data_IF_380405829531
#
_entry.id   IF_380405829531
#
_cell.length_a   1.000
_cell.length_b   1.000
_cell.length_c   1.000
_cell.angle_alpha   90.00
_cell.angle_beta   90.00
_cell.angle_gamma   90.00
#
_symmetry.space_group_name_H-M   'P 1'
#
loop_
_entity.id
_entity.type
_entity.pdbx_description
1 polymer ?
#
# COMPACT_ATOMS: atom_id res chain seq x y z
N UNK A 1 8.85 -0.27 17.24
CA UNK A 1 9.02 -0.11 15.28
C UNK A 1 10.38 -0.30 15.07
N UNK A 2 11.23 -1.60 14.88
CA UNK A 2 12.60 -1.69 14.70
C UNK A 2 12.24 -1.34 13.02
N UNK A 3 13.69 -0.07 13.01
CA UNK A 3 13.42 0.15 11.71
C UNK A 3 14.02 -0.68 10.32
N UNK A 4 13.09 -0.93 9.79
CA UNK A 4 12.88 -1.70 8.36
C UNK A 4 13.33 -0.89 7.61
N UNK A 5 13.02 0.48 7.43
CA UNK A 5 13.77 1.66 6.86
C UNK A 5 14.65 2.36 7.03
N UNK A 6 15.40 2.40 6.75
CA UNK A 6 16.70 3.26 6.28
C UNK A 6 16.45 4.68 6.17
N UNK A 7 16.13 5.94 6.78
CA UNK A 7 16.28 7.32 6.25
C UNK A 7 18.12 7.45 6.18
N UNK A 8 18.21 8.19 5.11
CA UNK A 8 19.31 8.94 4.52
C UNK A 8 20.38 9.62 5.94
N UNK A 9 21.24 8.41 6.57
CA UNK A 9 22.40 9.03 7.47
C UNK A 9 22.83 7.30 7.84
N UNK A 10 23.78 7.00 7.37
CA UNK A 10 25.41 6.30 8.06
C UNK A 10 25.40 5.32 8.32
N UNK A 11 25.63 4.00 7.61
CA UNK A 11 26.56 2.89 8.35
C UNK A 11 26.83 2.31 9.76
N UNK A 12 27.34 1.13 9.79
CA UNK A 12 28.25 0.32 10.30
C UNK A 12 28.37 -1.15 10.64
N UNK A 13 28.55 -1.74 9.77
CA UNK A 13 30.02 -3.09 9.39
C UNK A 13 30.02 -4.23 10.61
N UNK A 14 30.07 -5.57 11.02
CA UNK A 14 30.43 -6.60 10.59
C UNK A 14 30.38 -8.05 11.09
N UNK A 15 30.01 -8.95 10.25
CA UNK A 15 31.12 -10.37 10.99
C UNK A 15 30.44 -11.48 10.09
N UNK A 16 31.42 -12.42 9.63
CA UNK A 16 31.56 -13.73 8.91
C UNK A 16 31.21 -14.76 9.86
N UNK A 17 30.58 -16.02 8.98
CA UNK A 17 30.90 -17.24 8.27
C UNK A 17 30.23 -18.27 7.97
N UNK A 18 30.34 -19.38 7.43
CA UNK A 18 30.04 -20.22 6.57
C UNK A 18 30.06 -21.59 7.09
N UNK A 19 29.09 -22.65 6.24
CA UNK A 19 28.02 -23.45 6.04
C UNK A 19 27.27 -24.74 6.81
N UNK A 20 26.06 -24.88 6.00
CA UNK A 20 25.57 -26.44 5.49
C UNK A 20 24.73 -26.42 4.68
N UNK A 21 24.80 -27.73 3.87
CA UNK A 21 23.91 -27.80 2.71
C UNK A 21 23.25 -28.93 3.45
N UNK A 22 21.53 -28.88 2.28
CA UNK A 22 21.12 -29.65 1.96
C UNK A 22 19.28 -29.09 1.43
N UNK A 23 19.50 -29.42 0.01
CA UNK A 23 18.66 -29.33 -1.09
C UNK A 23 17.30 -29.20 -0.90
N UNK A 24 16.41 -28.20 -1.85
CA UNK A 24 15.51 -27.98 -2.43
C UNK A 24 15.93 -27.03 -3.93
N UNK A 25 15.21 -27.99 -4.56
CA UNK A 25 15.08 -27.63 -6.34
C UNK A 25 14.32 -26.67 -6.24
N UNK A 26 14.32 -25.41 -6.14
CA UNK A 26 13.56 -23.91 -6.44
C UNK A 26 14.45 -23.65 -7.64
N UNK A 27 13.81 -22.99 -8.87
CA UNK A 27 14.16 -22.88 -10.08
C UNK A 27 14.79 -21.78 -9.79
N UNK A 28 15.94 -21.22 -10.30
CA UNK A 28 16.97 -20.03 -10.14
C UNK A 28 16.39 -19.33 -11.40
N UNK A 29 15.31 -18.65 -11.06
CA UNK A 29 15.07 -17.68 -12.47
C UNK A 29 14.99 -16.01 -11.61
N UNK A 30 16.22 -15.64 -10.93
CA UNK A 30 16.83 -14.40 -10.86
C UNK A 30 18.35 -14.82 -11.00
N UNK A 31 18.15 -14.17 -12.34
CA UNK A 31 20.00 -13.82 -12.56
C UNK A 31 20.33 -12.50 -10.88
N UNK A 32 20.78 -12.77 -9.91
CA UNK A 32 21.27 -11.98 -9.47
C UNK A 32 22.47 -11.83 -9.09
N UNK A 33 23.14 -10.67 -10.45
CA UNK A 33 24.60 -10.30 -9.95
C UNK A 33 24.97 -11.41 -8.98
N UNK A 34 26.26 -11.94 -10.10
CA UNK A 34 27.97 -12.74 -9.95
C UNK A 34 27.69 -12.79 -8.14
N UNK A 35 27.20 -14.06 -7.92
CA UNK A 35 27.44 -14.44 -6.45
C UNK A 35 28.99 -14.80 -6.20
N UNK A 36 29.91 -14.31 -6.34
CA UNK A 36 31.27 -13.86 -5.73
C UNK A 36 32.22 -12.80 -5.51
N UNK A 37 31.45 -12.01 -5.40
CA UNK A 37 31.63 -10.45 -4.07
C UNK A 37 30.49 -9.58 -4.82
N UNK A 38 29.65 -9.65 -3.75
CA UNK A 38 28.92 -8.17 -4.00
C UNK A 38 29.86 -7.18 -3.06
N UNK A 39 30.27 -6.40 -4.03
CA UNK A 39 31.17 -4.76 -3.51
C UNK A 39 29.56 -4.38 -2.63
N UNK A 40 29.49 -4.00 -1.72
CA UNK A 40 28.85 -2.68 -0.66
C UNK A 40 28.12 -1.96 -2.23
N UNK A 41 27.52 -2.02 -3.21
CA UNK A 41 26.51 -1.38 -3.91
C UNK A 41 25.70 -1.02 -2.94
N UNK A 42 25.93 0.85 -3.25
CA UNK A 42 25.06 1.55 -2.13
C UNK A 42 23.61 1.27 -2.73
N UNK A 43 22.74 0.74 -1.77
CA UNK A 43 21.38 0.04 -1.79
C UNK A 43 20.45 1.66 -2.57
N UNK A 44 20.50 2.01 -3.58
CA UNK A 44 19.55 3.03 -4.14
C UNK A 44 17.83 2.89 -3.73
N UNK A 45 17.09 3.82 -3.46
CA UNK A 45 16.34 4.07 -3.35
C UNK A 45 15.19 3.83 -4.75
N UNK A 46 14.01 3.26 -4.70
CA UNK A 46 13.57 3.28 -6.22
C UNK A 46 13.34 4.98 -6.61
N UNK A 47 13.21 6.22 -6.15
CA UNK A 47 13.56 7.65 -6.25
C UNK A 47 14.74 7.71 -6.86
N UNK A 48 15.67 7.30 -6.32
CA UNK A 48 17.20 8.01 -6.70
C UNK A 48 17.66 6.56 -8.57
N UNK A 49 17.06 5.33 -8.36
CA UNK A 49 16.61 4.87 -9.66
C UNK A 49 15.74 5.61 -10.59
N UNK A 50 14.94 5.57 -10.77
CA UNK A 50 14.19 6.74 -11.46
C UNK A 50 14.53 7.51 -11.94
N UNK A 51 15.46 8.37 -11.17
CA UNK A 51 16.08 9.53 -11.70
C UNK A 51 17.42 9.32 -12.13
N UNK A 52 18.01 7.60 -12.61
CA UNK A 52 19.04 8.17 -13.40
C UNK A 52 18.52 7.71 -14.90
N UNK A 53 17.07 7.62 -14.64
CA UNK A 53 15.94 7.79 -16.35
C UNK A 53 17.29 8.63 -17.04
N UNK A 54 17.77 8.19 -18.39
CA UNK A 54 17.87 9.15 -19.93
C UNK A 54 17.04 9.33 -20.72
N UNK A 55 15.55 9.46 -20.16
CA UNK A 55 14.59 9.55 -20.51
C UNK A 55 14.52 11.07 -20.83
N UNK A 56 14.78 11.86 -21.96
CA UNK A 56 14.85 13.30 -22.04
C UNK A 56 13.65 14.13 -22.61
N UNK A 57 12.39 12.82 -22.20
CA UNK A 57 10.94 13.29 -22.87
C UNK A 57 10.56 14.12 -21.22
N UNK A 58 9.62 15.34 -21.58
CA UNK A 58 8.56 15.64 -20.75
C UNK A 58 7.98 14.40 -20.05
N UNK A 59 7.67 14.30 -19.03
CA UNK A 59 5.83 13.67 -18.63
C UNK A 59 5.05 13.98 -19.66
N UNK A 60 4.56 12.66 -19.61
CA UNK A 60 3.38 13.30 -20.77
C UNK A 60 2.34 13.73 -20.23
N UNK A 61 2.22 15.55 -20.53
CA UNK A 61 1.25 16.21 -20.38
C UNK A 61 0.61 16.34 -21.24
N UNK A 62 -0.83 15.76 -20.75
CA UNK A 62 -2.00 15.59 -21.77
C UNK A 62 -2.78 16.97 -21.09
N UNK A 63 -1.87 18.36 -21.24
CA UNK A 63 -2.68 19.02 -20.79
C UNK A 63 -4.22 20.26 -20.71
N UNK A 64 -4.84 19.11 -19.92
CA UNK A 64 -6.10 20.06 -19.52
C UNK A 64 -5.61 19.69 -18.07
N UNK A 65 -4.94 21.01 -17.45
CA UNK A 65 -4.58 21.28 -15.87
C UNK A 65 -5.58 19.98 -15.26
N UNK A 66 -4.65 19.56 -14.21
CA UNK A 66 -5.42 18.22 -13.41
C UNK A 66 -6.42 18.29 -13.07
N UNK A 67 -7.68 16.95 -13.39
CA UNK A 67 -8.84 17.20 -13.75
C UNK A 67 -10.03 17.70 -12.14
N UNK A 68 -8.83 18.16 -11.05
CA UNK A 68 -9.65 18.36 -10.43
C UNK A 68 -9.54 20.00 -9.98
N UNK A 69 -10.53 20.40 -10.26
CA UNK A 69 -10.61 22.11 -10.50
C UNK A 69 -10.76 22.59 -8.75
N UNK A 70 -10.07 23.01 -7.72
CA UNK A 70 -9.80 23.08 -6.38
C UNK A 70 -10.94 23.98 -5.73
N UNK A 71 -12.50 24.53 -6.84
CA UNK A 71 -13.20 25.15 -6.20
C UNK A 71 -14.79 23.84 -5.61
N UNK A 72 -14.08 23.19 -5.55
CA UNK A 72 -14.99 22.09 -4.69
C UNK A 72 -14.37 20.75 -4.03
N UNK A 73 -13.78 21.36 -3.31
CA UNK A 73 -12.84 20.31 -2.04
C UNK A 73 -14.11 20.07 -1.22
N UNK A 74 -14.68 19.18 -1.46
CA UNK A 74 -15.45 18.66 -0.30
C UNK A 74 -14.42 17.75 0.53
N UNK A 75 -14.50 17.54 1.83
CA UNK A 75 -13.98 17.08 3.33
C UNK A 75 -14.38 15.29 2.12
N UNK A 76 -13.26 14.75 1.74
CA UNK A 76 -13.47 13.30 1.29
C UNK A 76 -13.53 12.54 2.04
N UNK A 77 -14.23 11.11 1.72
CA UNK A 77 -14.73 10.63 2.61
C UNK A 77 -14.30 9.82 3.85
N UNK A 78 -12.78 10.09 3.60
CA UNK A 78 -11.98 9.18 4.39
C UNK A 78 -11.28 10.21 5.39
N UNK A 79 -11.79 11.57 5.47
CA UNK A 79 -11.56 13.24 5.99
C UNK A 79 -12.30 13.47 7.14
N UNK A 80 -13.24 12.42 7.27
CA UNK A 80 -14.40 12.38 8.43
C UNK A 80 -13.90 13.12 9.63
N UNK A 81 -14.21 13.34 10.37
CA UNK A 81 -13.83 14.04 11.64
C UNK A 81 -13.71 12.83 12.58
N UNK A 82 -14.86 12.21 12.58
CA UNK A 82 -14.85 10.71 13.00
C UNK A 82 -14.43 9.81 13.00
N UNK A 83 -13.40 10.23 11.67
CA UNK A 83 -12.29 8.86 11.77
C UNK A 83 -10.78 9.52 11.46
N UNK A 84 -10.88 10.41 12.10
CA UNK A 84 -9.36 11.06 12.61
C UNK A 84 -8.68 10.65 14.09
N UNK A 85 -7.29 10.50 13.64
CA UNK A 85 -6.94 10.36 15.36
C UNK A 85 -6.95 10.83 16.38
N UNK A 86 -7.66 12.47 16.01
CA UNK A 86 -7.58 13.34 16.96
C UNK A 86 -8.71 13.33 17.76
N UNK A 87 -10.01 12.58 17.02
CA UNK A 87 -11.46 12.22 17.31
C UNK A 87 -11.48 11.57 18.69
N UNK A 88 -11.75 12.27 19.54
CA UNK A 88 -12.16 10.94 21.34
C UNK A 88 -13.85 11.24 20.94
N UNK A 89 -13.87 10.11 21.25
CA UNK A 89 -15.37 9.96 21.88
C UNK A 89 -15.89 10.28 23.03
N UNK A 90 -16.75 11.33 22.78
CA UNK A 90 -17.51 11.36 24.67
C UNK A 90 -17.78 10.30 26.07
N UNK A 91 -16.77 10.05 26.63
CA UNK A 91 -17.13 9.19 27.72
C UNK A 91 -18.69 7.90 27.53
N UNK A 92 -19.05 9.11 27.68
CA UNK A 92 -20.57 7.97 27.89
C UNK A 92 -20.61 7.74 26.31
N UNK A 93 -20.52 8.20 25.49
CA UNK A 93 -21.24 7.57 24.18
C UNK A 93 -20.07 6.11 24.11
N UNK A 94 -18.60 6.23 24.35
CA UNK A 94 -17.56 5.10 25.00
C UNK A 94 -18.45 4.29 25.33
N UNK A 95 -18.44 4.46 26.85
CA UNK A 95 -19.45 3.66 27.85
C UNK A 95 -20.42 2.70 27.22
N UNK A 96 -21.32 3.75 26.66
CA UNK A 96 -22.43 3.11 25.74
C UNK A 96 -22.46 2.20 24.98
N UNK A 97 -21.25 2.40 23.74
CA UNK A 97 -20.87 1.82 22.65
C UNK A 97 -20.29 0.37 23.35
N UNK A 98 -19.42 0.28 24.05
CA UNK A 98 -18.35 -1.04 25.19
C UNK A 98 -19.53 -1.46 25.67
N UNK A 99 -21.05 -1.46 25.89
CA UNK A 99 -22.24 -1.69 26.73
C UNK A 99 -22.80 -2.74 25.33
N UNK A 100 -22.88 -1.94 24.32
CA UNK A 100 -23.23 -2.65 23.32
C UNK A 100 -22.50 -3.90 22.16
N UNK A 101 -21.88 -3.79 22.46
CA UNK A 101 -20.22 -4.38 21.86
C UNK A 101 -20.48 -5.94 22.70
N UNK A 102 -20.21 -5.68 24.08
CA UNK A 102 -20.33 -6.58 25.14
C UNK A 102 -21.58 -7.29 25.20
N UNK A 103 -22.98 -6.86 25.11
CA UNK A 103 -24.19 -7.21 24.89
C UNK A 103 -24.54 -7.98 23.87
N UNK A 104 -23.96 -7.72 22.55
CA UNK A 104 -24.35 -8.03 21.18
C UNK A 104 -23.17 -9.02 20.94
N UNK A 105 -22.69 -9.23 21.61
CA UNK A 105 -21.11 -10.19 20.81
C UNK A 105 -20.63 -9.78 19.61
N UNK A 106 -20.10 -8.45 19.64
CA UNK A 106 -19.83 -7.76 18.33
C UNK A 106 -18.56 -8.48 18.05
N UNK A 107 -18.32 -8.57 16.90
CA UNK A 107 -16.67 -9.21 16.54
C UNK A 107 -16.47 -8.20 16.09
N UNK A 108 -15.12 -7.54 16.93
CA UNK A 108 -14.41 -6.73 16.56
C UNK A 108 -13.74 -6.61 15.13
N UNK A 109 -13.06 -7.69 15.14
CA UNK A 109 -12.09 -8.12 13.90
C UNK A 109 -12.81 -7.77 12.90
N UNK A 110 -14.61 -7.90 12.52
CA UNK A 110 -14.90 -8.07 11.56
C UNK A 110 -15.10 -6.38 11.20
N UNK A 111 -15.67 -5.94 12.66
CA UNK A 111 -16.35 -4.20 12.77
C UNK A 111 -15.40 -3.28 12.49
N UNK A 112 -13.95 -3.62 12.79
CA UNK A 112 -12.62 -2.79 12.88
C UNK A 112 -12.40 -2.62 11.02
N UNK A 113 -12.94 -3.54 10.46
CA UNK A 113 -12.69 -3.51 8.58
C UNK A 113 -13.08 -1.97 8.34
N UNK A 114 -13.95 -1.59 8.17
CA UNK A 114 -14.98 -0.44 8.23
C UNK A 114 -13.98 0.82 8.62
N UNK A 115 -13.61 1.42 9.26
CA UNK A 115 -13.20 2.15 9.63
C UNK A 115 -11.11 2.05 8.94
N UNK A 116 -10.64 0.63 8.99
CA UNK A 116 -9.34 0.46 9.21
C UNK A 116 -9.30 0.27 7.40
N UNK A 117 -10.07 -0.59 6.46
CA UNK A 117 -9.65 -0.94 5.61
C UNK A 117 -10.47 0.43 4.69
N UNK A 118 -11.64 0.62 5.06
CA UNK A 118 -12.48 1.51 3.85
C UNK A 118 -12.26 2.31 4.06
N UNK A 119 -11.33 3.50 5.59
CA UNK A 119 -11.56 4.97 5.60
C UNK A 119 -9.57 4.87 5.60
N UNK A 120 -8.51 4.45 6.57
CA UNK A 120 -7.50 4.56 6.61
C UNK A 120 -6.15 3.98 5.45
N UNK A 121 -7.19 3.02 5.29
CA UNK A 121 -5.97 1.91 4.46
C UNK A 121 -6.43 2.67 3.02
N UNK A 122 -7.24 2.85 2.51
CA UNK A 122 -8.23 3.36 1.26
C UNK A 122 -6.96 5.46 1.67
N UNK A 123 -7.39 6.00 2.16
CA UNK A 123 -6.69 7.22 2.50
C UNK A 123 -5.28 6.67 2.41
N UNK A 124 -4.51 5.72 2.60
CA UNK A 124 -2.69 5.69 2.15
C UNK A 124 -2.97 5.17 0.62
N UNK A 125 -4.03 4.57 -0.06
CA UNK A 125 -3.82 4.35 -1.14
C UNK A 125 -4.07 5.58 -2.51
N UNK A 126 -4.85 6.66 -1.76
CA UNK A 126 -5.36 7.73 -2.31
C UNK A 126 -4.26 8.53 -2.30
N UNK A 127 -3.62 9.10 -1.55
CA UNK A 127 -3.06 10.12 -0.67
C UNK A 127 -1.36 10.06 -1.73
N UNK A 128 -0.81 8.57 -1.70
CA UNK A 128 0.30 8.34 -2.27
C UNK A 128 0.26 9.31 -4.28
N UNK A 129 -0.80 9.38 -4.72
CA UNK A 129 -0.93 9.92 -6.04
C UNK A 129 -2.04 11.05 -6.22
N UNK A 130 -2.65 11.58 -4.88
CA UNK A 130 -3.33 12.95 -4.93
C UNK A 130 -3.15 14.33 -5.26
N UNK A 131 -3.46 14.57 -6.24
CA UNK A 131 -3.28 15.90 -7.13
C UNK A 131 -4.54 17.25 -7.35
N UNK A 132 -4.56 18.13 -7.32
CA UNK A 132 -5.12 19.03 -7.60
C UNK A 132 -4.25 20.01 -8.84
N UNK A 133 -5.17 21.10 -9.12
CA UNK A 133 -4.84 21.96 -9.74
C UNK A 133 -4.60 23.05 -9.30
N UNK A 134 -3.11 24.12 -9.07
CA UNK A 134 -2.47 24.62 -8.70
C UNK A 134 -1.85 24.38 -7.40
N UNK A 135 -1.73 23.21 -7.14
CA UNK A 135 -1.18 22.90 -5.65
C UNK A 135 0.11 22.15 -5.83
N UNK A 136 1.23 22.19 -4.93
CA UNK A 136 2.52 21.42 -5.37
C UNK A 136 1.97 20.44 -4.76
N UNK A 137 2.36 18.91 -5.30
CA UNK A 137 2.68 17.98 -5.09
C UNK A 137 3.31 17.18 -4.08
N UNK A 138 2.85 16.02 -3.75
CA UNK A 138 3.50 15.48 -2.31
C UNK A 138 4.60 15.28 -2.98
N UNK A 139 5.78 14.32 -2.39
CA UNK A 139 7.16 13.81 -2.41
C UNK A 139 6.50 12.71 -3.24
N UNK A 140 5.41 11.75 -2.81
CA UNK A 140 5.27 10.15 -3.38
C UNK A 140 4.74 10.73 -5.01
N UNK A 141 3.85 11.88 -4.82
CA UNK A 141 3.35 12.48 -6.23
C UNK A 141 4.32 12.80 -7.11
N UNK A 142 5.39 13.43 -6.27
CA UNK A 142 5.85 13.64 -7.68
C UNK A 142 7.34 12.47 -7.83
N UNK A 143 7.40 11.65 -7.52
CA UNK A 143 8.17 10.47 -7.73
C UNK A 143 7.01 9.56 -9.07
N UNK A 144 6.17 9.35 -8.57
CA UNK A 144 5.05 9.07 -9.91
C UNK A 144 4.96 9.78 -11.22
N UNK A 145 4.33 11.08 -11.09
CA UNK A 145 4.00 12.04 -11.86
C UNK A 145 5.76 12.77 -12.36
N UNK A 146 6.19 13.25 -12.17
CA UNK A 146 8.09 13.51 -12.49
C UNK A 146 8.83 12.77 -13.17
N UNK A 147 9.04 12.00 -11.53
CA UNK A 147 10.25 11.03 -11.91
C UNK A 147 10.18 9.97 -12.70
N UNK A 148 9.23 9.42 -12.54
CA UNK A 148 8.56 8.41 -13.43
C UNK A 148 7.71 8.37 -14.92
N UNK A 149 7.87 9.90 -15.17
CA UNK A 149 7.22 10.53 -16.40
C UNK A 149 5.89 10.25 -16.49
N UNK A 150 4.83 9.88 -15.60
CA UNK A 150 3.40 9.24 -15.40
C UNK A 150 2.81 10.62 -15.72
N UNK A 151 1.48 10.51 -16.84
CA UNK A 151 0.71 12.07 -17.26
C UNK A 151 -0.40 12.23 -16.11
N UNK A 152 -0.47 13.17 -15.43
CA UNK A 152 -1.13 13.76 -14.50
C UNK A 152 -3.21 13.46 -14.89
N UNK A 153 -3.05 12.61 -15.12
CA UNK A 153 -4.98 12.68 -15.40
C UNK A 153 -5.37 11.15 -14.41
N UNK A 154 -6.49 11.44 -14.32
CA UNK A 154 -7.56 10.80 -13.60
C UNK A 154 -7.78 9.21 -13.64
N UNK A 155 -7.36 8.86 -15.00
CA UNK A 155 -7.01 7.53 -15.13
C UNK A 155 -5.60 6.89 -14.47
N UNK A 156 -4.54 8.14 -14.47
CA UNK A 156 -3.43 7.66 -13.83
C UNK A 156 -3.23 7.72 -13.04
N UNK A 157 -3.77 8.84 -12.05
CA UNK A 157 -4.41 8.40 -10.47
C UNK A 157 -5.01 6.96 -9.83
N UNK A 158 -5.87 6.81 -10.45
CA UNK A 158 -6.51 5.46 -10.66
C UNK A 158 -5.94 4.42 -10.56
N UNK A 159 -4.82 4.00 -11.78
CA UNK A 159 -3.62 3.51 -11.64
C UNK A 159 -3.03 2.80 -10.80
N UNK A 160 -2.12 3.78 -10.34
CA UNK A 160 -1.62 4.27 -9.25
C UNK A 160 -2.25 4.27 -8.08
N UNK A 161 -3.27 4.24 -7.47
CA UNK A 161 -4.48 3.86 -6.49
C UNK A 161 -4.45 2.52 -6.46
N UNK A 162 -5.21 1.77 -7.31
CA UNK A 162 -5.23 0.16 -7.26
C UNK A 162 -3.90 -0.45 -7.03
N UNK A 163 -2.94 -0.13 -7.63
CA UNK A 163 -1.61 -0.55 -7.50
C UNK A 163 -1.11 -1.07 -5.89
N UNK A 164 -1.47 0.13 -5.52
CA UNK A 164 -1.52 0.63 -3.72
C UNK A 164 -1.99 -0.62 -3.18
N UNK A 165 -3.71 -0.37 -3.63
CA UNK A 165 -5.30 -1.20 -3.40
C UNK A 165 -4.48 -2.98 -2.99
N UNK A 166 -3.82 -3.37 -4.19
CA UNK A 166 -3.50 -4.60 -4.66
C UNK A 166 -2.42 -5.00 -3.73
N UNK A 167 -1.21 -4.19 -3.09
CA UNK A 167 -0.21 -4.24 -2.18
C UNK A 167 -0.88 -4.95 -1.17
N UNK A 168 -2.39 -4.03 -0.74
CA UNK A 168 -2.68 -4.39 0.60
C UNK A 168 -4.05 -5.53 0.41
N UNK A 169 -4.35 -5.92 -1.03
CA UNK A 169 -5.19 -7.60 -0.98
C UNK A 169 -3.94 -8.64 -1.17
N UNK A 170 -2.95 -8.31 -1.30
CA UNK A 170 -2.10 -9.93 -1.37
C UNK A 170 -2.13 -10.19 0.57
N UNK A 171 -1.99 -8.84 1.07
CA UNK A 171 -1.53 -8.83 2.58
C UNK A 171 -2.93 -9.58 3.34
N UNK A 172 -4.07 -8.79 2.74
CA UNK A 172 -5.56 -9.16 3.31
C UNK A 172 -5.71 -10.65 2.96
N UNK A 173 -5.33 -11.32 1.68
CA UNK A 173 -5.18 -12.80 1.38
C UNK A 173 -4.92 -13.39 2.48
N UNK A 174 -3.46 -12.64 3.06
CA UNK A 174 -2.64 -13.58 3.71
C UNK A 174 -3.68 -14.03 5.34
N UNK A 175 -4.61 -12.94 5.41
CA UNK A 175 -5.40 -13.31 6.91
C UNK A 175 -6.15 -14.18 6.79
N UNK A 176 -6.95 -14.90 7.96
CA UNK A 176 -8.00 -15.51 7.80
C UNK A 176 -9.32 -15.23 6.80
N UNK A 177 -9.76 -16.17 6.01
CA UNK A 177 -10.70 -15.99 4.93
C UNK A 177 -11.46 -14.89 5.20
N UNK A 178 -12.32 -15.37 6.26
CA UNK A 178 -13.40 -14.23 6.58
C UNK A 178 -13.13 -12.90 6.54
N UNK A 179 -12.00 -12.61 7.80
CA UNK A 179 -11.49 -11.10 7.73
C UNK A 179 -10.50 -10.56 6.46
N UNK A 180 -10.48 -10.93 5.96
CA UNK A 180 -9.13 -10.90 4.28
C UNK A 180 -10.47 -10.47 3.59
N UNK A 181 -11.30 -11.06 2.87
CA UNK A 181 -12.41 -11.05 2.46
C UNK A 181 -13.28 -9.64 2.75
N UNK A 182 -13.35 -9.52 3.99
CA UNK A 182 -14.38 -8.58 4.10
C UNK A 182 -13.43 -7.01 4.51
N UNK A 183 -11.94 -7.25 5.02
CA UNK A 183 -11.49 -5.58 4.79
C UNK A 183 -11.16 -5.63 2.86
N UNK A 184 -10.98 -6.54 2.13
CA UNK A 184 -10.83 -6.33 0.86
C UNK A 184 -12.48 -5.41 0.19
N UNK A 185 -13.72 -6.35 0.83
CA UNK A 185 -14.65 -5.62 0.57
C UNK A 185 -15.15 -4.07 1.10
N UNK A 186 -14.53 -3.67 2.54
CA UNK A 186 -14.63 -2.60 2.72
C UNK A 186 -13.81 -1.51 1.56
N UNK A 187 -12.73 -1.81 1.31
CA UNK A 187 -11.65 -0.82 0.49
C UNK A 187 -12.24 -0.71 -0.53
N UNK A 188 -12.48 -1.91 -1.60
CA UNK A 188 -13.16 -1.59 -3.14
C UNK A 188 -14.30 -0.66 -2.77
N UNK A 189 -15.50 -1.14 -1.63
CA UNK A 189 -16.43 -0.09 -1.76
C UNK A 189 -16.12 1.50 -1.04
N UNK A 190 -15.27 1.56 -0.63
CA UNK A 190 -15.44 3.04 -0.81
C UNK A 190 -13.91 3.33 -1.79
N UNK A 191 -13.28 2.76 -2.48
CA UNK A 191 -12.60 3.32 -3.77
C UNK A 191 -13.77 3.58 -4.56
N UNK A 192 -14.69 2.55 -4.69
CA UNK A 192 -15.84 3.37 -6.14
C UNK A 192 -17.20 3.78 -5.62
N UNK A 193 -17.00 4.23 -4.12
CA UNK A 193 -17.92 5.26 -3.62
C UNK A 193 -17.28 6.68 -3.76
N UNK A 194 -15.75 6.95 -4.06
CA UNK A 194 -14.97 7.88 -3.93
C UNK A 194 -15.19 8.09 -5.75
N UNK A 195 -14.23 7.06 -6.04
CA UNK A 195 -14.94 7.76 -7.95
C UNK A 195 -16.00 8.09 -8.00
N UNK A 196 -16.81 7.30 -7.59
CA UNK A 196 -18.20 7.79 -8.45
C UNK A 196 -18.45 9.48 -7.81
N UNK A 197 -18.62 9.66 -6.45
CA UNK A 197 -18.65 11.20 -5.93
C UNK A 197 -17.57 12.35 -6.46
N UNK A 198 -16.35 11.41 -7.40
CA UNK A 198 -15.33 12.28 -8.06
C UNK A 198 -15.68 12.66 -9.64
N UNK A 199 -16.25 11.81 -10.04
CA UNK A 199 -17.02 11.76 -11.75
C UNK A 199 -18.14 12.69 -11.33
N UNK A 200 -18.65 12.81 -10.45
CA UNK A 200 -19.74 13.89 -10.68
C UNK A 200 -19.53 15.18 -10.43
N UNK A 201 -18.51 15.49 -8.99
CA UNK A 201 -18.34 16.60 -8.66
C UNK A 201 -16.74 17.13 -9.42
N UNK A 202 -15.84 16.84 -9.90
CA UNK A 202 -14.94 16.89 -10.08
C UNK A 202 -14.81 16.78 -11.94
N UNK A 203 -15.25 15.84 -12.23
CA UNK A 203 -14.82 15.77 -13.89
C UNK A 203 -16.32 16.48 -14.33
N UNK A 204 -17.38 16.72 -13.33
CA UNK A 204 -18.51 17.46 -14.41
C UNK A 204 -19.61 16.10 -14.95
N UNK A 205 -19.10 14.92 -14.98
CA UNK A 205 -20.19 13.98 -15.57
C UNK A 205 -21.63 14.03 -15.14
N UNK A 206 -22.54 14.47 -16.07
CA UNK A 206 -24.20 14.99 -15.22
C UNK A 206 -25.19 13.67 -15.82
N UNK A 207 -24.45 12.89 -15.77
CA UNK A 207 -25.24 11.56 -16.30
C UNK A 207 -25.06 10.32 -15.96
N UNK A 208 -25.73 9.47 -14.92
CA UNK A 208 -25.84 8.76 -14.07
C UNK A 208 -25.40 7.62 -15.05
N UNK A 209 -26.37 7.43 -16.59
CA UNK A 209 -25.58 6.01 -17.22
C UNK A 209 -24.14 6.31 -17.28
N UNK A 210 -23.42 7.47 -18.27
CA UNK A 210 -22.27 7.33 -18.02
C UNK A 210 -21.21 7.38 -16.90
N UNK A 211 -21.54 7.87 -15.59
CA UNK A 211 -21.19 7.18 -14.42
C UNK A 211 -21.55 5.92 -14.14
N UNK A 212 -22.06 4.78 -14.52
CA UNK A 212 -22.09 3.78 -14.52
C UNK A 212 -21.83 2.99 -15.09
N UNK A 213 -20.88 3.38 -16.34
CA UNK A 213 -20.21 3.39 -17.10
C UNK A 213 -18.74 2.88 -17.23
N UNK A 214 -18.53 4.09 -16.47
CA UNK A 214 -16.86 4.50 -16.11
C UNK A 214 -16.48 3.98 -15.02
N UNK A 215 -18.11 3.70 -13.94
CA UNK A 215 -17.47 2.38 -12.86
C UNK A 215 -17.45 1.15 -13.04
N UNK A 216 -18.32 0.31 -14.22
CA UNK A 216 -17.58 -0.53 -14.65
C UNK A 216 -16.40 -0.97 -15.38
N UNK A 217 -15.94 0.26 -16.10
CA UNK A 217 -14.40 0.10 -17.16
C UNK A 217 -13.45 0.22 -15.82
N UNK A 218 -13.99 1.18 -14.77
CA UNK A 218 -12.99 0.63 -13.69
C UNK A 218 -12.72 -0.55 -12.98
N UNK A 219 -13.72 -0.93 -12.46
CA UNK A 219 -13.87 -2.42 -12.13
C UNK A 219 -13.01 -3.01 -12.68
N UNK A 220 -13.37 -3.28 -14.30
CA UNK A 220 -12.69 -4.09 -15.51
C UNK A 220 -11.17 -4.14 -14.83
N UNK A 221 -11.02 -2.96 -14.84
CA UNK A 221 -9.29 -2.56 -14.95
C UNK A 221 -8.67 -2.98 -13.54
N UNK A 222 -9.38 -3.15 -12.48
CA UNK A 222 -8.87 -3.19 -10.90
C UNK A 222 -8.46 -4.93 -11.38
N UNK A 223 -9.76 -5.58 -11.80
CA UNK A 223 -10.00 -6.76 -11.69
C UNK A 223 -8.46 -7.10 -13.07
N UNK A 224 -8.40 -6.82 -14.18
CA UNK A 224 -7.15 -7.15 -14.90
C UNK A 224 -5.84 -6.26 -13.88
N UNK A 225 -5.86 -5.56 -13.90
CA UNK A 225 -4.95 -5.61 -12.92
C UNK A 225 -3.83 -6.07 -11.66
N UNK A 226 -5.39 -6.65 -10.69
CA UNK A 226 -4.96 -7.79 -9.36
C UNK A 226 -4.58 -9.04 -10.15
N UNK A 227 -5.48 -9.41 -11.50
CA UNK A 227 -5.02 -10.54 -11.68
C UNK A 227 -3.23 -10.88 -12.50
N UNK A 228 -2.78 -9.88 -13.26
CA UNK A 228 -1.56 -9.25 -14.32
C UNK A 228 -0.80 -9.40 -12.89
N UNK A 229 -0.78 -8.48 -11.97
CA UNK A 229 0.39 -8.33 -11.05
C UNK A 229 0.15 -9.33 -10.09
N UNK A 230 -1.20 -10.60 -9.36
CA UNK A 230 -0.63 -11.93 -8.84
C UNK A 230 0.10 -12.47 -9.47
N UNK A 231 0.02 -12.85 -10.86
CA UNK A 231 0.79 -13.76 -11.63
C UNK A 231 2.00 -12.86 -11.36
N UNK A 232 2.62 -11.22 -11.82
CA UNK A 232 3.56 -11.36 -11.90
C UNK A 232 4.81 -11.35 -10.53
N UNK A 233 3.78 -11.56 -9.22
CA UNK A 233 4.23 -11.30 -7.96
C UNK A 233 4.38 -12.99 -7.51
N UNK A 234 3.64 -14.25 -8.02
CA UNK A 234 3.91 -15.20 -7.77
C UNK A 234 5.44 -16.00 -8.49
N UNK A 235 5.55 -15.02 -9.92
CA UNK A 235 6.74 -15.84 -11.63
C UNK A 235 7.99 -15.26 -10.52
N UNK A 236 7.69 -14.11 -11.68
CA UNK A 236 9.15 -13.54 -11.68
C UNK A 236 9.33 -12.02 -11.97
N UNK A 237 10.65 -11.38 -11.77
CA UNK A 237 10.44 -9.68 -11.77
C UNK A 237 10.25 -9.17 -13.23
N UNK A 238 10.55 -9.98 -14.21
CA UNK A 238 10.38 -9.71 -15.65
C UNK A 238 8.59 -9.89 -15.94
N UNK A 239 8.34 -10.78 -15.41
CA UNK A 239 6.99 -10.79 -15.61
C UNK A 239 6.20 -10.03 -14.58
N UNK A 240 6.28 -9.34 -13.49
CA UNK A 240 5.86 -7.91 -12.67
C UNK A 240 6.64 -6.99 -13.27
N UNK A 241 7.57 -6.67 -14.19
CA UNK A 241 7.70 -5.59 -14.74
C UNK A 241 6.48 -5.42 -15.98
N UNK A 242 6.42 -6.51 -16.67
CA UNK A 242 5.36 -6.40 -17.78
C UNK A 242 4.13 -5.92 -17.49
N UNK A 243 3.40 -6.72 -16.44
CA UNK A 243 2.83 -6.34 -15.90
C UNK A 243 2.30 -4.96 -15.57
N UNK A 244 3.65 -4.21 -14.66
CA UNK A 244 3.40 -2.76 -13.93
C UNK A 244 3.52 -1.39 -15.57
N UNK A 245 4.46 -2.57 -16.74
CA UNK A 245 4.20 -1.74 -17.97
C UNK A 245 3.27 -1.50 -18.47
N UNK A 246 2.48 -2.87 -18.20
CA UNK A 246 0.85 -2.53 -19.12
C UNK A 246 -0.20 -1.97 -18.81
N UNK A 247 0.00 -2.43 -16.93
CA UNK A 247 -1.31 -0.97 -15.95
C UNK A 247 -0.69 -0.04 -15.60
N UNK A 248 0.45 0.34 -15.38
CA UNK A 248 1.29 1.38 -14.67
C UNK A 248 0.98 2.38 -15.60
N UNK A 249 2.07 2.14 -16.65
CA UNK A 249 2.67 2.96 -18.01
C UNK A 249 1.51 2.63 -19.05
N UNK A 250 0.41 2.23 -18.80
CA UNK A 250 -0.29 2.30 -19.83
C UNK A 250 0.51 1.35 -21.61
N UNK A 251 1.35 0.61 -21.34
CA UNK A 251 1.96 0.00 -22.71
C UNK A 251 2.91 0.98 -23.42
N UNK A 252 3.10 1.69 -22.63
CA UNK A 252 3.74 2.67 -23.74
C UNK A 252 5.00 2.42 -24.41
N UNK A 253 5.52 2.63 -25.49
CA UNK A 253 6.49 2.00 -26.31
C UNK A 253 7.68 2.96 -25.52
N UNK A 254 7.82 4.24 -25.11
CA UNK A 254 8.77 4.85 -24.99
C UNK A 254 8.77 4.94 -23.33
N UNK A 255 9.66 4.28 -23.01
CA UNK A 255 10.11 4.10 -21.47
C UNK A 255 11.33 3.78 -21.27
N UNK A 256 11.77 4.29 -20.11
CA UNK A 256 13.32 3.75 -19.74
C UNK A 256 13.21 2.87 -18.95
N UNK A 257 13.38 1.25 -19.15
CA UNK A 257 13.77 0.31 -18.20
C UNK A 257 14.30 0.65 -16.79
N UNK A 258 15.27 1.40 -16.60
CA UNK A 258 15.08 1.96 -15.39
C UNK A 258 13.95 2.20 -14.31
N UNK A 259 12.87 3.28 -15.07
CA UNK A 259 11.39 3.60 -14.23
C UNK A 259 10.77 1.75 -14.14
N UNK A 260 10.91 0.67 -14.90
CA UNK A 260 10.16 -0.60 -14.19
C UNK A 260 10.95 -1.14 -13.02
N UNK A 261 12.47 -0.86 -13.56
CA UNK A 261 13.23 -1.76 -12.32
C UNK A 261 13.02 -0.99 -11.02
N UNK A 262 12.63 0.52 -10.91
CA UNK A 262 12.63 1.49 -9.59
C UNK A 262 11.01 0.79 -9.11
N UNK A 263 10.25 0.52 -9.89
CA UNK A 263 8.82 -0.18 -9.74
C UNK A 263 9.07 -1.34 -9.14
N UNK A 264 9.41 -2.30 -9.81
CA UNK A 264 9.57 -3.58 -9.16
C UNK A 264 10.31 -3.59 -7.86
N UNK A 265 11.44 -2.72 -7.59
CA UNK A 265 11.85 -2.63 -6.24
C UNK A 265 10.99 -1.97 -5.32
N UNK A 266 9.97 -0.81 -5.65
CA UNK A 266 9.37 -0.46 -4.59
C UNK A 266 8.31 -1.60 -4.21
N UNK A 267 7.49 -2.52 -5.40
CA UNK A 267 6.28 -2.95 -5.18
C UNK A 267 6.75 -4.57 -4.54
N UNK A 268 8.02 -4.72 -4.09
CA UNK A 268 8.64 -5.66 -3.71
C UNK A 268 8.98 -5.48 -2.34
N UNK A 269 9.40 -4.06 -2.23
CA UNK A 269 9.67 -3.55 -1.00
C UNK A 269 8.32 -3.50 0.06
N UNK A 270 7.46 -3.37 -0.34
CA UNK A 270 6.10 -2.99 -0.21
C UNK A 270 6.05 -4.17 0.46
N UNK A 271 5.64 -5.22 -0.29
CA UNK A 271 5.52 -6.50 0.11
C UNK A 271 6.06 -7.20 0.75
N UNK A 272 7.39 -6.89 1.04
CA UNK A 272 8.37 -7.18 2.37
C UNK A 272 8.10 -6.93 3.42
N UNK A 273 7.94 -5.66 3.46
CA UNK A 273 7.51 -5.04 4.91
C UNK A 273 6.11 -4.98 5.03
N UNK A 274 4.99 -5.88 4.21
CA UNK A 274 3.95 -6.11 4.91
C UNK A 274 3.83 -7.64 5.13
N UNK A 275 4.60 -8.47 4.61
CA UNK A 275 5.12 -9.81 4.67
C UNK A 275 5.50 -10.37 5.98
N UNK A 276 6.09 -8.97 6.75
CA UNK A 276 6.63 -8.92 8.45
C UNK A 276 5.71 -8.34 9.29
N UNK A 277 4.36 -8.23 9.20
CA UNK A 277 3.20 -7.49 9.58
C UNK A 277 2.60 -8.84 10.08
N UNK A 278 2.11 -8.95 11.73
CA UNK A 278 1.35 -9.97 12.50
C UNK A 278 -0.13 -9.55 11.47
N UNK A 279 -1.55 -10.06 11.62
CA UNK A 279 -2.30 -9.83 11.23
C UNK A 279 -3.46 -8.79 12.33
N UNK A 280 -3.00 -8.96 13.78
CA UNK A 280 -3.17 -8.08 14.29
C UNK A 280 -2.43 -6.60 14.57
N UNK A 281 -1.37 -6.19 13.94
CA UNK A 281 -0.69 -5.07 13.76
C UNK A 281 -1.74 -4.29 12.57
N UNK A 282 -1.82 -4.87 11.31
CA UNK A 282 -2.18 -5.04 10.24
C UNK A 282 -3.98 -4.63 10.44
N UNK A 283 -4.72 -5.36 11.22
CA UNK A 283 -6.24 -4.94 11.25
C UNK A 283 -5.97 -3.61 12.20
N UNK A 284 -5.52 -3.66 13.30
CA UNK A 284 -5.24 -2.36 13.68
C UNK A 284 -4.72 -0.92 13.15
N UNK A 285 -4.51 -1.14 11.95
CA UNK A 285 -3.58 0.04 11.01
C UNK A 285 -2.51 0.35 11.73
N UNK A 286 -1.73 -0.55 11.70
CA UNK A 286 -0.34 -0.20 12.64
C UNK A 286 0.60 -0.03 10.39
N UNK A 287 -0.06 -0.35 9.21
CA UNK A 287 1.03 0.09 7.98
C UNK A 287 0.44 1.41 7.73
N UNK A 288 2.03 1.69 6.98
CA UNK A 288 2.12 2.64 6.11
C UNK A 288 2.75 2.48 4.99
N UNK A 289 2.65 2.63 3.81
CA UNK A 289 3.53 2.69 2.87
C UNK A 289 5.25 2.88 2.56
N UNK A 290 5.94 2.13 2.37
CA UNK A 290 7.32 2.75 2.63
C UNK A 290 7.29 3.75 1.10
N UNK A 291 7.83 5.09 1.86
CA UNK A 291 8.18 6.19 0.97
C UNK A 291 9.16 5.83 -0.66
N UNK A 292 9.27 6.28 -1.39
CA UNK A 292 9.59 5.54 -2.99
C UNK A 292 11.28 6.40 -2.59
N UNK A 293 11.89 7.21 -2.06
CA UNK A 293 12.99 8.29 -1.16
C UNK A 293 13.91 7.06 -0.08
N UNK A 294 12.78 6.19 0.36
CA UNK A 294 13.31 5.20 1.25
C UNK A 294 14.09 3.65 0.87
N UNK A 295 14.81 3.14 1.37
CA UNK A 295 15.01 1.82 1.10
C UNK A 295 14.33 0.53 1.86
N UNK A 296 14.52 -0.54 1.76
CA UNK A 296 14.16 -1.71 2.53
C UNK A 296 15.23 -2.65 2.48
N UNK A 297 15.71 -2.70 3.64
CA UNK A 297 16.59 -4.07 3.91
C UNK A 297 15.77 -5.40 4.42
N UNK A 298 16.49 -6.07 4.31
CA UNK A 298 16.31 -7.66 4.70
C UNK A 298 16.85 -7.45 5.93
N UNK A 299 16.06 -8.02 6.67
CA UNK A 299 15.74 -7.86 8.34
C UNK A 299 16.73 -9.62 8.28
N UNK A 300 17.87 -9.34 8.93
CA UNK A 300 18.34 -10.94 9.61
C UNK A 300 17.63 -11.71 10.32
N UNK A 301 17.97 -13.30 10.74
CA UNK A 301 17.43 -14.33 11.19
C UNK A 301 16.83 -13.27 12.61
N UNK A 302 17.49 -12.52 13.42
CA UNK A 302 17.82 -12.56 14.68
C UNK A 302 17.16 -10.99 14.85
N UNK A 303 17.32 -10.12 13.76
CA UNK A 303 16.40 -9.15 13.96
C UNK A 303 14.76 -9.37 13.53
N UNK A 304 14.53 -10.39 12.68
CA UNK A 304 12.83 -10.90 12.61
C UNK A 304 12.61 -11.38 13.69
N UNK A 305 13.64 -12.35 14.67
CA UNK A 305 13.05 -12.87 15.57
C UNK A 305 12.33 -12.05 17.07
N UNK A 306 13.24 -10.63 16.93
CA UNK A 306 13.16 -9.11 18.12
C UNK A 306 11.94 -8.61 17.33
N UNK A 307 11.93 -8.52 16.22
CA UNK A 307 10.60 -8.12 16.00
C UNK A 307 9.24 -8.54 15.83
N UNK A 308 9.40 -10.26 15.97
CA UNK A 308 8.29 -10.53 16.60
C UNK A 308 7.76 -10.93 17.66
N UNK A 309 9.14 -11.11 18.71
CA UNK A 309 9.16 -10.89 20.29
C UNK A 309 8.72 -9.75 20.67
N UNK A 310 8.73 -8.18 20.17
CA UNK A 310 8.23 -7.54 20.68
C UNK A 310 6.70 -7.87 19.93
N UNK A 311 6.36 -7.63 18.99
CA UNK A 311 5.30 -7.96 18.86
C UNK A 311 4.06 -8.79 19.71
N UNK A 312 4.97 -9.84 20.00
CA UNK A 312 3.85 -10.83 20.74
C UNK A 312 3.95 -10.06 22.46
N UNK A 313 5.50 -9.90 22.66
CA UNK A 313 5.18 -8.73 24.04
C UNK A 313 4.24 -7.74 24.32
N UNK A 314 3.92 -7.02 23.18
CA UNK A 314 2.83 -5.75 22.78
C UNK A 314 1.23 -6.34 23.43
N UNK A 315 1.40 -7.39 22.33
CA UNK A 315 -0.19 -8.14 22.42
C UNK A 315 -0.49 -8.78 23.82
N UNK A 316 0.49 -9.70 24.01
CA UNK A 316 -0.05 -10.39 25.40
C UNK A 316 0.31 -9.12 26.47
N UNK A 317 0.63 -8.08 26.89
CA UNK A 317 0.75 -7.20 27.27
C UNK A 317 -1.04 -6.90 27.66
N UNK A 318 -1.35 -6.42 26.67
CA UNK A 318 -2.85 -5.99 25.94
C UNK A 318 -4.02 -7.06 26.52
N UNK A 319 -3.35 -8.43 26.27
CA UNK A 319 -4.37 -9.28 26.12
C UNK A 319 -4.56 -9.90 27.86
N UNK A 320 -3.25 -9.42 28.43
CA UNK A 320 -3.60 -9.77 30.03
C UNK A 320 -3.87 -8.67 30.85
N UNK A 321 -4.42 -7.72 30.32
CA UNK A 321 -4.82 -6.26 31.33
C UNK A 321 -6.47 -6.91 31.16
N UNK A 322 -7.02 -6.94 32.84
CA UNK A 322 -8.21 -7.38 33.27
C UNK A 322 -9.38 -6.14 32.99
N UNK A 323 -8.55 -4.77 32.59
CA UNK A 323 -9.70 -3.78 31.93
C UNK A 323 -9.31 -3.55 30.84
N UNK A 324 -9.03 -5.09 29.62
CA UNK A 324 -8.96 -4.52 28.29
C UNK A 324 -10.24 -4.11 28.10
N UNK A 325 -10.85 -2.90 26.97
CA UNK A 325 -11.91 -2.95 26.62
C UNK A 325 -12.60 -4.12 25.58
N UNK A 326 -13.86 -4.30 25.30
CA UNK A 326 -14.67 -4.85 24.37
C UNK A 326 -14.29 -4.60 23.27
N UNK A 327 -13.95 -3.40 22.87
CA UNK A 327 -13.78 -3.18 21.51
C UNK A 327 -11.84 -3.00 21.19
N UNK A 328 -11.36 -3.68 22.24
CA UNK A 328 -9.82 -3.75 22.32
C UNK A 328 -9.65 -5.24 21.44
N UNK A 329 -10.52 -6.22 21.90
CA UNK A 329 -10.88 -7.66 21.86
C UNK A 329 -10.33 -8.14 20.47
N UNK A 330 -9.07 -8.88 20.15
CA UNK A 330 -9.24 -9.18 18.34
C UNK A 330 -8.77 -11.00 18.81
N UNK A 331 -9.36 -11.76 17.80
CA UNK A 331 -8.68 -13.01 17.68
C UNK A 331 -7.90 -13.37 16.89
N UNK A 332 -7.28 -12.24 16.16
CA UNK A 332 -6.03 -12.49 14.93
C UNK A 332 -4.92 -12.08 15.88
N UNK A 333 -4.36 -13.50 14.79
CA UNK A 333 -2.96 -14.21 15.65
C UNK A 333 -1.93 -12.13 15.10
N UNK A 334 -1.10 -12.80 16.52
CA UNK A 334 0.39 -11.59 16.38
C UNK A 334 1.17 -12.23 16.50
N UNK A 335 1.14 -13.71 16.26
CA UNK A 335 2.47 -14.69 16.31
C UNK A 335 2.95 -15.42 14.44
N UNK A 336 2.17 -14.59 13.74
CA UNK A 336 2.12 -15.45 12.57
C UNK A 336 3.27 -14.62 11.75
#
# INVERSE_FOLDING_TARGET
MIQIVLARNGVLNQARSIPLRSRALLHQSSRLLNEKNPKPEELKSPEDLARQSHLNSKPIDFTNYAPVRPGKKKTLLSDSKYESKDYQLPKWKEAFGELVIRTLNLDMDKVRSGPVAGSYYYALCKNVALQYEGEKLSETAKFFYQDLKLPRTFSQWFQITILHEWLLFVRMRAMPFKYGRNYQQKLVDRTFTDIEARLFDEMNVTTGRIVDQYLKDFNTQLRGAVFAYDEGFYTDDATLAAALWRNLFGGRKNIDMVHLEAMVRYVRSQLYVLSRMSDRDFAVGSFKFVPPDETVERLTAEQEAQLKQKTIEKYESIDNDPKILPSDRSRLSYKN
#
